data_IF_477744312065
#
_entry.id   IF_477744312065
#
_cell.length_a   1.000
_cell.length_b   1.000
_cell.length_c   1.000
_cell.angle_alpha   90.00
_cell.angle_beta   90.00
_cell.angle_gamma   90.00
#
_symmetry.space_group_name_H-M   'P 1'
#
loop_
_entity.id
_entity.type
_entity.pdbx_description
1 polymer ?
#
# COMPACT_ATOMS: atom_id res chain seq x y z
N UNK A 1 13.59 7.90 -8.95
CA UNK A 1 11.97 8.20 -9.16
C UNK A 1 11.29 9.14 -8.00
N UNK A 2 10.66 9.95 -8.78
CA UNK A 2 9.74 11.36 -8.16
C UNK A 2 8.44 10.14 -7.58
N UNK A 3 8.56 11.14 -6.67
CA UNK A 3 7.62 11.30 -5.77
C UNK A 3 6.63 10.89 -6.51
N UNK A 4 5.70 12.19 -7.16
CA UNK A 4 4.65 12.17 -8.26
C UNK A 4 4.90 11.02 -9.00
N UNK A 5 5.58 10.03 -9.49
CA UNK A 5 5.26 9.28 -10.30
C UNK A 5 5.21 7.70 -9.75
N UNK A 6 5.23 7.64 -8.40
CA UNK A 6 5.15 6.50 -7.64
C UNK A 6 4.02 6.01 -7.30
N UNK A 7 2.90 7.19 -6.82
CA UNK A 7 1.45 6.08 -7.15
C UNK A 7 0.55 5.77 -8.02
N UNK A 8 1.09 6.31 -9.29
CA UNK A 8 1.08 5.83 -10.91
C UNK A 8 1.04 4.86 -10.65
N UNK A 9 2.40 4.20 -10.15
CA UNK A 9 3.03 3.01 -10.23
C UNK A 9 2.01 1.46 -9.98
N UNK A 10 1.72 2.47 -8.28
CA UNK A 10 1.31 1.32 -7.53
C UNK A 10 -0.48 1.52 -7.80
N UNK A 11 -0.73 2.34 -8.30
CA UNK A 11 -2.43 2.63 -9.45
C UNK A 11 -2.16 1.53 -10.64
N UNK A 12 -1.26 1.67 -11.41
CA UNK A 12 -1.08 0.55 -12.38
C UNK A 12 -1.12 -0.62 -12.06
N UNK A 13 -0.12 -1.00 -11.11
CA UNK A 13 -0.11 -2.23 -10.37
C UNK A 13 -1.74 -3.21 -9.92
N UNK A 14 -2.24 -2.07 -8.93
CA UNK A 14 -3.66 -2.33 -8.39
C UNK A 14 -4.32 -2.54 -9.61
N UNK A 15 -4.57 -2.07 -10.62
CA UNK A 15 -5.83 -2.06 -11.75
C UNK A 15 -5.23 -3.00 -12.48
N UNK A 16 -3.61 -3.60 -12.60
CA UNK A 16 -3.82 -4.56 -13.67
C UNK A 16 -3.98 -6.16 -12.68
N UNK A 17 -3.71 -5.84 -11.38
CA UNK A 17 -3.84 -7.18 -10.85
C UNK A 17 -5.48 -7.37 -10.36
N UNK A 18 -6.05 -6.05 -10.31
CA UNK A 18 -7.78 -6.34 -10.18
C UNK A 18 -8.06 -6.77 -11.49
N UNK A 19 -7.85 -6.01 -13.02
CA UNK A 19 -8.38 -6.53 -13.86
C UNK A 19 -7.89 -8.00 -14.41
N UNK A 20 -6.91 -8.43 -13.94
CA UNK A 20 -6.60 -10.39 -13.73
C UNK A 20 -7.65 -11.02 -12.60
N UNK A 21 -7.28 -10.49 -11.95
CA UNK A 21 -8.46 -10.87 -10.60
C UNK A 21 -9.77 -11.45 -11.05
N UNK A 22 -10.63 -10.07 -11.22
CA UNK A 22 -11.61 -10.19 -12.14
C UNK A 22 -11.72 -11.31 -12.92
N UNK A 23 -10.96 -11.41 -14.46
CA UNK A 23 -10.80 -12.38 -14.98
C UNK A 23 -11.07 -13.90 -14.34
N UNK A 24 -9.89 -14.20 -14.21
CA UNK A 24 -10.08 -14.97 -13.05
C UNK A 24 -11.03 -15.99 -12.33
N UNK A 25 -11.73 -14.62 -11.55
CA UNK A 25 -13.02 -15.00 -10.96
C UNK A 25 -13.55 -15.26 -12.10
N UNK A 26 -13.94 -14.46 -12.97
CA UNK A 26 -14.90 -15.19 -13.83
C UNK A 26 -15.06 -16.46 -14.64
N UNK A 27 -13.56 -16.62 -15.01
CA UNK A 27 -13.42 -18.00 -15.73
C UNK A 27 -13.38 -19.29 -14.53
N UNK A 28 -13.21 -18.81 -13.37
CA UNK A 28 -13.66 -19.68 -12.17
C UNK A 28 -15.01 -20.37 -12.30
N UNK A 29 -16.26 -18.90 -12.33
CA UNK A 29 -17.82 -19.17 -12.41
C UNK A 29 -18.11 -19.89 -13.63
N UNK A 30 -16.88 -19.79 -14.58
CA UNK A 30 -17.59 -20.88 -16.01
C UNK A 30 -17.05 -21.91 -15.38
N UNK A 31 -16.20 -22.41 -14.85
CA UNK A 31 -15.30 -23.65 -14.72
C UNK A 31 -16.50 -24.01 -14.13
N UNK A 32 -17.09 -23.61 -12.62
CA UNK A 32 -18.39 -24.24 -12.20
C UNK A 32 -19.37 -24.77 -12.17
N UNK A 33 -19.51 -23.82 -13.74
CA UNK A 33 -20.76 -23.95 -14.18
C UNK A 33 -20.48 -24.96 -15.58
N UNK A 34 -19.81 -25.10 -15.57
CA UNK A 34 -19.52 -26.33 -16.46
C UNK A 34 -19.16 -27.57 -16.29
N UNK A 35 -18.41 -27.75 -15.01
CA UNK A 35 -17.27 -28.99 -14.65
C UNK A 35 -17.78 -28.98 -13.25
N UNK A 36 -18.04 -30.30 -13.32
CA UNK A 36 -18.41 -30.78 -10.64
C UNK A 36 -16.83 -30.75 -10.53
N UNK A 37 -15.77 -30.56 -11.21
CA UNK A 37 -13.99 -30.34 -10.23
C UNK A 37 -14.33 -29.66 -9.02
N UNK A 38 -14.62 -29.72 -8.08
CA UNK A 38 -14.35 -28.94 -6.59
C UNK A 38 -13.10 -28.38 -6.58
N UNK A 39 -11.82 -29.46 -7.16
CA UNK A 39 -10.58 -28.70 -6.37
C UNK A 39 -10.19 -28.15 -7.91
N UNK A 40 -10.19 -28.05 -8.81
CA UNK A 40 -9.77 -26.96 -9.83
C UNK A 40 -10.36 -25.72 -9.66
N UNK A 41 -11.82 -25.82 -9.28
CA UNK A 41 -12.41 -24.45 -8.60
C UNK A 41 -11.77 -23.67 -7.64
N UNK A 42 -11.51 -24.77 -6.52
CA UNK A 42 -10.95 -23.84 -5.65
C UNK A 42 -9.44 -23.24 -5.64
N UNK A 43 -8.45 -23.81 -6.58
CA UNK A 43 -7.19 -23.43 -6.45
C UNK A 43 -7.32 -22.02 -7.66
N UNK A 44 -8.43 -22.00 -8.79
CA UNK A 44 -8.66 -20.31 -9.50
C UNK A 44 -9.13 -19.97 -8.76
N UNK A 45 -10.21 -20.00 -7.99
CA UNK A 45 -11.12 -19.03 -6.86
C UNK A 45 -10.10 -18.02 -5.72
N UNK A 46 -9.29 -19.03 -5.39
CA UNK A 46 -7.58 -19.22 -4.53
C UNK A 46 -6.83 -18.21 -5.34
N UNK A 47 -6.58 -18.43 -6.03
CA UNK A 47 -5.76 -17.71 -7.36
C UNK A 47 -6.33 -16.10 -8.03
N UNK A 48 -7.70 -15.94 -7.92
CA UNK A 48 -8.76 -15.24 -7.86
C UNK A 48 -8.28 -13.72 -6.75
N UNK A 49 -9.20 -14.65 -6.03
CA UNK A 49 -9.03 -14.20 -4.61
C UNK A 49 -7.49 -12.99 -4.19
N UNK A 50 -6.75 -13.76 -3.71
CA UNK A 50 -4.98 -13.22 -3.81
C UNK A 50 -5.17 -12.34 -4.74
N UNK A 51 -5.05 -12.63 -5.94
CA UNK A 51 -5.08 -11.25 -7.33
C UNK A 51 -5.66 -10.12 -6.96
N UNK A 52 -7.07 -10.38 -6.08
CA UNK A 52 -7.68 -8.97 -6.05
C UNK A 52 -7.86 -8.54 -4.76
N UNK A 53 -7.00 -9.17 -3.78
CA UNK A 53 -6.25 -8.52 -2.43
C UNK A 53 -5.09 -7.86 -3.10
N UNK A 54 -4.28 -8.49 -3.46
CA UNK A 54 -3.17 -8.13 -3.98
C UNK A 54 -3.20 -6.45 -4.75
N UNK A 55 -4.17 -6.54 -5.61
CA UNK A 55 -4.98 -4.81 -5.71
C UNK A 55 -5.55 -3.87 -5.27
N UNK A 56 -6.22 -4.14 -4.05
CA UNK A 56 -6.08 -3.87 -2.93
C UNK A 56 -5.67 -2.66 -1.97
N UNK A 57 -4.20 -3.76 -2.05
CA UNK A 57 -2.95 -3.71 -1.15
C UNK A 57 -2.33 -2.23 -2.02
N UNK A 58 -2.35 -2.49 -4.07
CA UNK A 58 -1.44 -1.53 -4.10
C UNK A 58 -2.15 -0.56 -4.32
N UNK A 59 -3.43 -0.32 -4.58
CA UNK A 59 -4.55 1.14 -4.37
C UNK A 59 -4.31 1.55 -3.19
N UNK A 60 -3.98 0.67 -1.96
CA UNK A 60 -3.96 1.20 -0.53
C UNK A 60 -2.73 1.93 -0.56
N UNK A 61 -1.47 1.32 -1.16
CA UNK A 61 0.04 1.80 -1.41
C UNK A 61 -0.37 3.78 -2.17
N UNK A 62 -0.71 3.46 -3.14
CA UNK A 62 -1.04 4.73 -4.03
C UNK A 62 -1.39 5.53 -3.73
N UNK A 63 -2.95 5.36 -2.52
CA UNK A 63 -3.33 6.11 -1.69
C UNK A 63 -2.57 6.97 -0.99
N UNK A 64 -1.61 6.35 -0.05
CA UNK A 64 -0.81 7.22 0.54
C UNK A 64 0.38 7.84 0.00
N UNK A 65 0.83 7.19 -1.31
CA UNK A 65 1.90 8.58 -2.14
C UNK A 65 0.94 9.50 -2.43
N UNK A 66 -0.43 9.38 -3.03
CA UNK A 66 -0.84 10.52 -4.24
C UNK A 66 -1.91 11.34 -2.21
N UNK A 67 -2.27 10.54 -1.54
CA UNK A 67 -3.04 11.80 -0.44
C UNK A 67 -2.26 11.47 1.03
N UNK A 68 -1.66 11.00 1.02
CA UNK A 68 -0.97 10.52 2.65
C UNK A 68 0.73 11.21 2.67
N UNK A 69 0.70 11.77 1.89
CA UNK A 69 2.11 12.49 1.72
C UNK A 69 2.46 13.62 2.86
N UNK A 70 3.30 13.27 3.60
CA UNK A 70 3.97 14.33 4.83
C UNK A 70 5.28 14.44 4.54
N UNK A 71 5.48 15.91 5.31
CA UNK A 71 6.71 16.38 5.32
C UNK A 71 7.05 16.18 6.63
N UNK A 72 6.62 15.56 8.11
CA UNK A 72 7.50 15.43 9.20
C UNK A 72 6.66 14.85 9.98
N UNK A 73 7.07 13.47 10.24
CA UNK A 73 6.17 12.36 11.73
C UNK A 73 7.09 12.81 12.62
N UNK A 74 6.71 13.01 13.63
CA UNK A 74 7.47 12.92 15.41
C UNK A 74 7.19 12.37 16.32
N UNK A 75 7.50 12.35 17.55
CA UNK A 75 7.00 11.55 18.66
C UNK A 75 7.14 10.13 18.90
N UNK A 76 6.18 9.14 19.12
CA UNK A 76 6.35 7.86 19.53
C UNK A 76 5.92 6.93 18.43
N UNK A 77 5.92 5.71 19.04
CA UNK A 77 5.28 4.50 18.09
C UNK A 77 3.77 4.92 18.09
N UNK A 78 3.25 5.18 19.69
CA UNK A 78 2.22 5.19 20.88
C UNK A 78 1.23 6.38 20.31
N UNK A 79 2.28 7.96 20.23
CA UNK A 79 1.64 9.22 20.24
C UNK A 79 2.61 9.93 19.46
N UNK A 80 2.27 9.51 17.65
CA UNK A 80 2.65 10.01 17.12
C UNK A 80 2.13 11.46 16.33
N UNK A 81 2.99 12.35 16.00
CA UNK A 81 2.23 13.74 15.08
C UNK A 81 2.65 13.79 13.84
N UNK A 82 1.96 14.04 13.08
CA UNK A 82 1.75 13.96 11.61
C UNK A 82 1.90 15.09 10.88
N UNK A 83 2.58 15.99 10.53
CA UNK A 83 2.54 17.65 9.92
C UNK A 83 2.96 17.47 8.23
N UNK A 84 2.20 18.65 7.79
CA UNK A 84 2.26 18.94 6.13
C UNK A 84 2.45 20.05 6.37
N UNK A 85 3.41 20.91 5.62
CA UNK A 85 3.95 22.04 5.95
C UNK A 85 3.91 22.92 6.94
N UNK A 86 3.35 23.92 7.39
CA UNK A 86 3.11 24.36 8.97
C UNK A 86 2.11 23.59 9.47
N UNK A 87 1.03 23.00 8.88
CA UNK A 87 -0.11 22.57 9.44
C UNK A 87 0.15 20.98 10.34
N UNK A 88 -0.38 20.55 11.29
CA UNK A 88 -0.43 19.55 12.19
C UNK A 88 -1.76 18.99 11.45
N UNK A 89 -1.71 18.01 10.60
CA UNK A 89 -3.11 17.03 10.12
C UNK A 89 -3.37 15.81 11.30
N UNK A 90 -2.60 15.18 11.65
CA UNK A 90 -2.72 14.57 13.02
C UNK A 90 -2.18 14.39 14.12
N UNK A 91 -2.83 14.66 15.14
CA UNK A 91 -1.66 14.60 16.54
C UNK A 91 -2.19 13.43 17.66
N UNK A 92 -1.04 13.05 18.07
CA UNK A 92 -1.41 11.87 19.33
C UNK A 92 -2.24 10.56 18.85
N UNK A 93 -1.46 10.26 17.54
CA UNK A 93 -1.95 8.95 16.56
C UNK A 93 -0.82 7.74 17.71
N UNK A 94 -1.62 6.68 17.16
CA UNK A 94 -0.87 5.49 17.49
C UNK A 94 -0.43 4.67 15.80
N UNK A 95 0.93 4.56 15.80
CA UNK A 95 1.26 4.36 14.47
C UNK A 95 1.10 2.91 14.01
N UNK A 96 0.50 1.90 13.52
CA UNK A 96 -0.42 0.31 13.80
C UNK A 96 0.87 -0.42 12.65
N UNK A 97 1.64 -0.23 11.82
CA UNK A 97 2.61 -0.22 11.07
C UNK A 97 3.26 0.50 10.26
N UNK A 98 4.49 -0.33 9.31
CA UNK A 98 5.45 0.93 9.47
C UNK A 98 6.10 -0.08 8.30
N UNK A 99 6.21 0.55 7.33
CA UNK A 99 7.54 -0.32 6.49
C UNK A 99 8.57 0.63 5.70
N UNK A 100 9.89 0.69 5.78
CA UNK A 100 10.91 1.34 4.80
C UNK A 100 10.82 1.34 3.57
N UNK A 101 10.47 1.33 2.51
CA UNK A 101 9.99 0.49 1.27
C UNK A 101 11.64 0.85 0.51
N UNK A 102 12.26 1.41 0.77
CA UNK A 102 13.87 1.50 -0.09
C UNK A 102 14.83 1.17 1.08
N UNK A 103 14.78 0.19 1.74
CA UNK A 103 15.18 0.05 3.02
C UNK A 103 16.77 -0.72 2.37
N UNK A 104 16.57 -1.76 1.44
CA UNK A 104 17.26 -2.60 0.60
C UNK A 104 18.07 -1.83 -0.18
N UNK A 105 17.58 -1.04 -0.49
CA UNK A 105 18.59 -0.11 -1.61
C UNK A 105 19.62 1.18 -1.28
N UNK A 106 20.57 0.30 -1.15
CA UNK A 106 21.80 1.29 -0.64
C UNK A 106 22.29 2.31 -1.08
N UNK A 107 22.24 2.60 -2.34
CA UNK A 107 22.30 3.54 -3.82
C UNK A 107 21.24 4.68 -3.64
N UNK A 108 20.21 4.87 -2.85
CA UNK A 108 19.49 5.95 -2.54
C UNK A 108 19.81 6.79 -1.10
N UNK A 109 19.80 7.79 -0.95
CA UNK A 109 20.34 8.68 0.44
C UNK A 109 18.73 8.64 0.84
N UNK A 110 19.15 8.71 2.32
CA UNK A 110 18.09 8.85 3.56
C UNK A 110 17.18 9.48 3.07
N UNK A 111 17.27 11.10 2.13
CA UNK A 111 16.11 11.91 1.71
C UNK A 111 15.50 11.51 0.78
N UNK A 112 15.78 10.38 0.05
CA UNK A 112 15.03 9.89 -1.13
C UNK A 112 14.68 8.48 -1.18
N UNK A 113 14.88 8.06 0.38
CA UNK A 113 13.79 6.75 1.09
C UNK A 113 13.05 6.83 1.18
N UNK A 114 12.01 6.39 1.36
CA UNK A 114 10.44 6.24 1.91
C UNK A 114 9.89 5.66 2.64
N UNK A 115 9.30 5.71 4.04
CA UNK A 115 8.63 4.95 4.67
C UNK A 115 7.22 5.23 4.57
N UNK A 116 6.52 4.31 4.51
CA UNK A 116 5.50 4.04 4.51
C UNK A 116 4.86 3.08 5.41
N UNK A 117 3.76 3.88 6.32
CA UNK A 117 3.27 3.67 7.39
C UNK A 117 1.40 3.80 7.43
N UNK A 118 0.92 3.10 8.66
CA UNK A 118 -0.26 3.21 8.59
C UNK A 118 -0.84 3.97 10.15
N UNK A 119 -1.39 4.66 10.01
CA UNK A 119 -2.30 5.09 11.58
C UNK A 119 -3.86 5.35 11.32
N UNK A 120 -4.72 5.41 12.45
CA UNK A 120 -6.62 5.40 12.28
C UNK A 120 -6.27 4.64 11.07
N UNK A 121 -6.05 3.33 10.14
CA UNK A 121 -6.66 2.64 9.01
C UNK A 121 -6.40 3.58 7.82
N UNK A 122 -5.57 4.79 7.64
CA UNK A 122 -5.05 5.19 6.86
C UNK A 122 -4.04 4.91 6.82
N UNK A 123 -3.58 4.80 5.01
CA UNK A 123 -1.88 4.88 4.16
C UNK A 123 -1.48 6.29 4.82
N UNK A 124 -0.29 6.74 5.21
CA UNK A 124 0.98 7.52 5.06
C UNK A 124 2.50 7.40 4.69
N UNK A 125 2.98 8.66 3.68
CA UNK A 125 4.15 8.32 3.41
C UNK A 125 4.81 9.47 3.42
N UNK A 126 6.31 9.44 4.43
CA UNK A 126 7.02 10.85 4.71
C UNK A 126 8.28 9.98 3.73
N UNK A 127 9.12 10.86 3.87
CA UNK A 127 11.12 10.83 3.81
C UNK A 127 11.42 9.76 5.07
N UNK A 128 12.25 9.08 5.29
CA UNK A 128 12.73 8.36 6.24
C UNK A 128 13.63 9.42 6.96
N UNK A 129 14.61 10.31 6.32
CA UNK A 129 14.78 11.27 7.13
C UNK A 129 13.71 12.36 8.06
N UNK A 130 12.44 12.29 7.56
CA UNK A 130 11.65 13.32 8.22
C UNK A 130 10.65 12.43 9.42
N UNK A 131 10.91 10.99 9.59
CA UNK A 131 10.29 9.78 9.98
C UNK A 131 10.94 9.91 11.28
N UNK A 132 10.92 10.89 12.43
CA UNK A 132 11.87 11.23 13.58
C UNK A 132 10.56 10.36 14.93
N UNK A 133 10.80 9.49 14.54
CA UNK A 133 9.36 8.55 15.89
C UNK A 133 10.53 7.39 16.55
N UNK A 134 10.61 7.71 17.99
CA UNK A 134 11.39 6.59 18.35
C UNK A 134 10.73 5.28 19.21
#
# INVERSE_FOLDING_TARGET
MSFDSRWKVFAALGTGAFALGLYALWNTLLYMSIGGDATGTTFFGCAAFCLLLVAGLHWYMAAGFKYGALDLVTGTLVAATLQQGSRVVVSATRIQFIRKLDADNLTLTPENRYVFFVCAYRPWVCKEAQFQVA
#
